data_IF_709024937902
#
_entry.id   IF_709024937902
#
_cell.length_a   1.000
_cell.length_b   1.000
_cell.length_c   1.000
_cell.angle_alpha   90.00
_cell.angle_beta   90.00
_cell.angle_gamma   90.00
#
_symmetry.space_group_name_H-M   'P 1'
#
loop_
_entity.id
_entity.type
_entity.pdbx_description
1 polymer ?
#
# COMPACT_ATOMS: atom_id res chain seq x y z
N UNK A 1 -49.14 51.34 -30.37
CA UNK A 1 -50.28 50.28 -30.04
C UNK A 1 -49.61 49.18 -29.72
N UNK A 2 -49.99 48.33 -28.47
CA UNK A 2 -49.82 47.80 -28.15
C UNK A 2 -48.36 46.30 -27.77
N UNK A 3 -47.89 46.40 -26.45
CA UNK A 3 -47.08 45.53 -25.91
C UNK A 3 -46.95 44.06 -25.91
N UNK A 4 -45.94 43.22 -26.68
CA UNK A 4 -45.67 42.16 -25.93
C UNK A 4 -44.12 42.14 -25.02
N UNK A 5 -44.82 41.67 -23.17
CA UNK A 5 -43.70 41.54 -22.56
C UNK A 5 -43.34 39.47 -22.98
N UNK A 6 -42.06 40.02 -22.77
CA UNK A 6 -41.44 39.01 -22.73
C UNK A 6 -40.96 38.25 -21.37
N UNK A 7 -41.24 37.18 -21.14
CA UNK A 7 -40.90 36.42 -19.72
C UNK A 7 -39.64 35.56 -19.86
N UNK A 8 -38.76 35.51 -19.36
CA UNK A 8 -37.80 35.05 -18.91
C UNK A 8 -38.04 33.71 -17.99
N UNK A 9 -37.70 32.80 -18.22
CA UNK A 9 -37.59 31.17 -17.49
C UNK A 9 -36.09 30.92 -17.77
N UNK A 10 -35.49 30.69 -16.55
CA UNK A 10 -33.94 30.39 -15.82
C UNK A 10 -34.55 29.08 -15.88
N UNK A 11 -33.94 27.93 -16.32
CA UNK A 11 -34.02 26.84 -15.92
C UNK A 11 -32.52 26.55 -14.99
N UNK A 12 -32.58 26.36 -13.86
CA UNK A 12 -31.41 25.61 -13.09
C UNK A 12 -31.07 24.29 -13.77
N UNK A 13 -29.88 23.95 -14.03
CA UNK A 13 -29.41 22.98 -14.35
C UNK A 13 -27.84 22.89 -13.17
N UNK A 14 -28.47 22.58 -11.85
CA UNK A 14 -27.44 22.41 -10.83
C UNK A 14 -27.85 21.43 -10.04
N UNK A 15 -27.56 20.13 -10.21
CA UNK A 15 -27.83 19.10 -9.28
C UNK A 15 -27.24 17.20 -9.21
N UNK A 16 -26.71 17.47 -10.35
CA UNK A 16 -26.48 15.99 -11.18
C UNK A 16 -24.78 15.06 -10.60
N UNK A 17 -23.75 16.28 -10.02
CA UNK A 17 -22.84 15.55 -9.55
C UNK A 17 -22.13 15.14 -8.40
N UNK A 18 -23.12 15.02 -7.49
CA UNK A 18 -22.81 14.82 -6.00
C UNK A 18 -23.28 13.31 -5.61
N UNK A 19 -24.18 13.04 -6.83
CA UNK A 19 -24.73 11.27 -6.42
C UNK A 19 -23.45 10.22 -7.02
N UNK A 20 -22.87 10.62 -7.83
CA UNK A 20 -22.29 9.64 -8.82
C UNK A 20 -20.67 9.21 -7.97
N UNK A 21 -20.56 10.52 -7.55
CA UNK A 21 -19.37 9.81 -6.52
C UNK A 21 -19.84 9.25 -5.28
N UNK A 22 -20.70 9.29 -4.53
CA UNK A 22 -21.05 8.56 -3.33
C UNK A 22 -21.39 6.99 -3.96
N UNK A 23 -22.24 6.63 -4.85
CA UNK A 23 -22.36 5.38 -5.52
C UNK A 23 -21.22 4.70 -5.76
N UNK A 24 -20.27 5.26 -6.65
CA UNK A 24 -19.11 4.74 -6.86
C UNK A 24 -18.10 4.38 -5.46
N UNK A 25 -18.06 5.20 -4.50
CA UNK A 25 -17.49 4.83 -3.00
C UNK A 25 -18.04 3.06 -2.07
N UNK A 26 -19.65 3.40 -2.45
CA UNK A 26 -20.05 2.55 -1.58
C UNK A 26 -19.95 1.22 -2.33
N UNK A 27 -19.82 1.16 -3.55
CA UNK A 27 -19.52 0.27 -4.40
C UNK A 27 -18.16 -0.50 -4.16
N UNK A 28 -17.53 0.04 -4.31
CA UNK A 28 -15.87 -0.11 -4.27
C UNK A 28 -15.66 -0.49 -2.89
N UNK A 29 -16.47 0.09 -1.37
CA UNK A 29 -16.16 -0.78 -0.37
C UNK A 29 -16.99 -2.22 -0.32
N UNK A 30 -17.81 -2.53 -0.75
CA UNK A 30 -18.34 -3.51 -1.27
C UNK A 30 -18.03 -4.58 -1.97
N UNK A 31 -16.79 -4.05 -2.96
CA UNK A 31 -15.86 -4.80 -3.72
C UNK A 31 -14.56 -5.28 -2.62
N UNK A 32 -13.81 -4.08 -1.81
CA UNK A 32 -12.94 -4.52 -0.83
C UNK A 32 -13.84 -5.85 0.08
N UNK A 33 -14.86 -5.35 0.71
CA UNK A 33 -15.17 -6.78 1.96
C UNK A 33 -15.41 -8.08 0.63
N UNK A 34 -16.29 -8.36 -0.71
CA UNK A 34 -15.59 -9.39 -1.98
C UNK A 34 -14.71 -10.06 -1.64
N UNK A 35 -14.07 -9.43 -2.13
CA UNK A 35 -12.21 -9.17 -2.04
C UNK A 35 -11.77 -10.06 -0.66
N UNK A 36 -11.97 -9.48 0.81
CA UNK A 36 -11.88 -10.25 2.01
C UNK A 36 -12.45 -11.26 1.93
N UNK A 37 -13.43 -11.37 1.90
CA UNK A 37 -14.59 -12.82 1.74
C UNK A 37 -13.96 -13.96 0.97
N UNK A 38 -13.56 -13.24 -0.24
CA UNK A 38 -12.73 -14.65 -1.14
C UNK A 38 -11.10 -14.92 -0.41
N UNK A 39 -10.86 -14.12 0.03
CA UNK A 39 -9.26 -14.36 0.66
C UNK A 39 -9.73 -15.54 1.72
N UNK A 40 -11.03 -15.50 3.10
CA UNK A 40 -10.86 -16.42 4.11
C UNK A 40 -11.47 -17.19 3.62
N UNK A 41 -12.50 -17.79 2.57
CA UNK A 41 -12.84 -18.85 1.86
C UNK A 41 -12.58 -19.53 1.57
N UNK A 42 -10.68 -19.41 0.61
CA UNK A 42 -9.92 -19.68 0.16
C UNK A 42 -9.42 -20.85 0.72
N UNK A 43 -9.85 -22.03 0.43
CA UNK A 43 -9.32 -23.35 0.73
C UNK A 43 -7.05 -23.18 0.97
N UNK A 44 -6.88 -22.58 0.71
CA UNK A 44 -4.90 -22.27 0.59
C UNK A 44 -5.09 -21.61 1.64
N UNK A 45 -6.33 -20.61 2.42
CA UNK A 45 -5.57 -20.10 4.21
C UNK A 45 -6.83 -20.47 5.03
N UNK A 46 -7.39 -22.25 4.66
CA UNK A 46 -7.87 -22.72 5.48
C UNK A 46 -7.61 -22.78 6.96
N UNK A 47 -6.46 -22.97 7.34
CA UNK A 47 -5.54 -22.92 8.59
C UNK A 47 -5.28 -21.67 9.25
N UNK A 48 -5.09 -20.45 8.23
CA UNK A 48 -5.31 -19.49 8.98
C UNK A 48 -6.90 -19.25 9.88
N UNK A 49 -7.95 -19.48 8.55
CA UNK A 49 -9.42 -19.28 8.97
C UNK A 49 -9.79 -20.56 10.43
N UNK A 50 -9.22 -22.03 10.27
CA UNK A 50 -9.66 -22.13 11.78
C UNK A 50 -8.94 -21.80 12.81
N UNK A 51 -7.66 -20.94 12.77
CA UNK A 51 -7.04 -20.33 13.93
C UNK A 51 -7.86 -18.67 14.37
N UNK A 52 -8.80 -18.62 13.17
CA UNK A 52 -9.53 -16.88 13.40
C UNK A 52 -8.66 -16.05 12.88
N UNK A 53 -7.60 -16.40 12.26
CA UNK A 53 -6.67 -15.19 11.72
C UNK A 53 -7.34 -14.75 10.54
N UNK A 54 -7.13 -13.43 10.52
CA UNK A 54 -8.29 -12.68 9.16
C UNK A 54 -6.77 -11.96 8.46
N UNK A 55 -7.22 -11.75 7.39
CA UNK A 55 -5.78 -11.23 6.21
C UNK A 55 -5.12 -9.72 6.63
N UNK A 56 -4.64 -9.65 7.22
CA UNK A 56 -3.58 -8.50 7.61
C UNK A 56 -3.14 -7.39 6.54
N UNK A 57 -3.95 -6.47 6.30
CA UNK A 57 -4.02 -5.72 4.90
C UNK A 57 -4.71 -3.96 5.37
N UNK A 58 -4.20 -3.15 4.53
CA UNK A 58 -4.95 -1.94 4.78
C UNK A 58 -5.33 -1.07 3.44
N UNK A 59 -6.56 -1.13 2.80
CA UNK A 59 -6.79 -0.40 2.00
C UNK A 59 -7.93 0.53 2.09
N UNK A 60 -7.77 1.49 1.13
CA UNK A 60 -9.27 2.52 0.93
C UNK A 60 -8.91 2.94 0.02
N UNK A 61 -10.19 3.36 -0.87
CA UNK A 61 -10.01 4.42 -2.56
C UNK A 61 -9.59 5.57 -2.10
N UNK A 62 -9.49 6.27 -0.96
CA UNK A 62 -8.55 7.43 -0.92
C UNK A 62 -7.57 7.10 -0.74
N UNK A 63 -6.82 6.01 -1.01
CA UNK A 63 -5.21 6.02 -0.49
C UNK A 63 -4.76 6.54 -1.41
N UNK A 64 -3.54 7.61 -1.34
CA UNK A 64 -2.34 7.94 -2.59
C UNK A 64 -1.64 7.40 -2.73
N UNK A 65 -0.76 6.77 -1.48
CA UNK A 65 0.57 6.35 -1.33
C UNK A 65 -0.15 4.78 -1.12
N UNK A 66 0.57 3.87 -1.67
CA UNK A 66 0.34 2.12 -1.39
C UNK A 66 2.06 1.69 -1.12
N UNK A 67 1.53 0.70 -0.25
CA UNK A 67 2.82 0.49 0.68
C UNK A 67 2.73 -1.19 1.04
N UNK A 68 4.04 -1.57 0.20
CA UNK A 68 4.15 -3.02 -0.37
C UNK A 68 5.28 -3.74 0.26
N UNK A 69 5.21 -4.25 1.36
CA UNK A 69 5.87 -5.39 2.12
C UNK A 69 5.96 -6.44 2.15
N UNK A 70 7.02 -7.72 2.79
CA UNK A 70 6.91 -9.25 2.13
C UNK A 70 5.53 -9.59 2.84
N UNK A 71 5.37 -9.91 4.44
CA UNK A 71 4.20 -10.35 4.57
C UNK A 71 4.52 -9.47 6.59
N UNK A 72 2.87 -10.11 7.05
CA UNK A 72 2.78 -10.09 8.51
C UNK A 72 3.83 -11.03 9.27
N UNK A 73 4.66 -10.43 10.18
CA UNK A 73 5.65 -11.09 11.32
C UNK A 73 4.55 -11.40 12.37
N UNK A 74 4.88 -12.48 13.18
CA UNK A 74 4.50 -12.86 13.98
C UNK A 74 3.97 -12.01 14.81
N UNK A 75 4.12 -10.64 15.68
CA UNK A 75 3.66 -10.11 16.23
C UNK A 75 2.35 -9.29 15.52
N UNK A 76 2.63 -9.26 14.25
CA UNK A 76 1.81 -8.18 13.54
C UNK A 76 0.41 -9.32 13.27
N UNK A 77 0.88 -10.59 13.11
CA UNK A 77 -0.58 -11.63 12.96
C UNK A 77 -0.84 -11.66 14.62
N UNK A 78 -0.49 -11.50 15.77
CA UNK A 78 -1.17 -11.20 17.03
C UNK A 78 -2.38 -10.09 17.02
N UNK A 79 -1.54 -9.02 16.73
CA UNK A 79 -2.45 -7.29 16.96
C UNK A 79 -3.05 -7.30 15.91
N UNK A 80 -3.12 -8.15 14.51
CA UNK A 80 -3.97 -7.77 13.02
C UNK A 80 -3.89 -6.49 12.82
N UNK A 81 -3.01 -5.85 12.91
CA UNK A 81 -2.81 -4.42 12.24
C UNK A 81 -1.46 -4.09 11.51
N UNK A 82 -1.05 -3.95 10.37
CA UNK A 82 -0.03 -4.27 9.39
C UNK A 82 1.10 -2.97 9.90
N UNK A 83 2.52 -3.31 9.84
CA UNK A 83 3.61 -2.81 10.86
C UNK A 83 3.18 -2.37 11.62
N UNK A 84 2.45 -2.87 12.85
CA UNK A 84 2.06 -2.55 14.40
C UNK A 84 3.42 -3.49 15.27
N UNK A 85 4.82 -3.11 14.75
CA UNK A 85 6.19 -3.35 15.36
C UNK A 85 6.76 -2.54 15.44
N UNK A 86 8.01 -2.39 15.41
CA UNK A 86 9.41 -1.76 15.30
C UNK A 86 10.05 -1.36 14.58
N UNK A 87 9.66 -2.52 12.94
CA UNK A 87 9.96 -2.32 11.30
C UNK A 87 9.21 -1.08 11.38
N UNK A 88 7.26 -1.17 11.42
CA UNK A 88 6.79 0.04 11.24
C UNK A 88 7.05 1.13 12.01
N UNK A 89 7.35 1.44 13.05
CA UNK A 89 7.93 2.76 13.90
C UNK A 89 9.20 3.50 12.62
N UNK A 90 9.83 2.21 12.35
CA UNK A 90 11.45 3.17 11.54
C UNK A 90 10.96 3.09 10.01
N UNK A 91 9.42 2.66 9.88
CA UNK A 91 9.21 3.13 8.29
C UNK A 91 8.61 3.84 8.63
N UNK A 92 7.92 4.57 9.66
CA UNK A 92 6.85 5.81 9.99
C UNK A 92 8.42 6.79 9.84
N UNK A 93 9.25 6.55 10.73
CA UNK A 93 10.51 7.54 10.84
C UNK A 93 10.44 8.10 9.23
N UNK A 94 11.33 6.58 8.51
CA UNK A 94 11.78 7.05 7.30
C UNK A 94 10.78 7.82 6.30
N UNK A 95 9.60 7.22 6.27
CA UNK A 95 8.63 8.31 5.94
C UNK A 95 8.12 10.02 6.08
N UNK A 96 8.61 10.22 7.03
CA UNK A 96 8.42 11.70 7.64
C UNK A 96 7.38 11.67 8.15
N UNK A 97 6.27 10.53 9.03
CA UNK A 97 4.52 10.94 9.25
C UNK A 97 4.90 10.42 10.50
N UNK A 98 3.77 10.44 11.46
CA UNK A 98 3.32 10.06 12.44
C UNK A 98 2.14 8.52 12.37
N UNK A 99 1.89 8.20 13.72
CA UNK A 99 1.30 6.92 13.41
C UNK A 99 -0.46 7.00 12.76
N UNK A 100 -1.23 8.89 13.14
CA UNK A 100 -2.18 8.76 12.71
C UNK A 100 -2.14 9.21 11.28
N UNK A 101 -1.06 9.46 10.69
CA UNK A 101 -1.38 9.39 9.19
C UNK A 101 -0.72 8.31 8.73
N UNK A 102 0.26 7.46 9.05
CA UNK A 102 0.66 5.89 8.27
C UNK A 102 -0.58 5.61 8.36
N UNK A 103 -1.97 5.50 9.41
CA UNK A 103 -2.98 4.43 9.60
C UNK A 103 -4.46 5.11 9.09
N UNK A 104 -4.36 6.37 8.49
CA UNK A 104 -5.23 7.19 7.86
C UNK A 104 -5.51 6.18 6.74
N UNK A 105 -6.70 6.65 5.78
CA UNK A 105 -7.33 6.91 4.26
C UNK A 105 -6.50 6.36 3.11
N UNK A 106 -5.32 7.69 3.80
CA UNK A 106 -4.66 7.97 2.23
C UNK A 106 -3.54 7.00 2.03
N UNK A 107 -3.06 6.36 3.15
CA UNK A 107 -1.95 5.47 3.14
C UNK A 107 -2.69 4.23 2.91
N UNK A 108 -2.31 3.02 2.03
CA UNK A 108 -2.82 2.03 2.01
C UNK A 108 -1.35 0.56 2.42
N UNK A 109 -1.52 0.27 2.45
CA UNK A 109 -0.60 -1.45 3.47
C UNK A 109 -1.19 -2.69 2.68
N UNK A 110 -0.26 -3.42 1.62
CA UNK A 110 -0.71 -4.32 0.92
C UNK A 110 0.13 -5.38 1.28
N UNK A 111 1.12 -6.09 2.05
CA UNK A 111 1.88 -6.71 1.59
C UNK A 111 1.98 -8.02 0.51
N UNK A 112 3.21 -8.70 0.12
CA UNK A 112 2.89 -10.11 -0.84
C UNK A 112 2.33 -10.70 -0.19
N UNK A 113 2.38 -11.33 0.98
CA UNK A 113 1.41 -12.25 1.39
C UNK A 113 0.26 -11.31 2.80
N UNK A 114 -0.62 -11.53 2.58
CA UNK A 114 -2.01 -11.20 3.44
C UNK A 114 -2.02 -11.84 5.38
N UNK A 115 -1.13 -12.91 4.98
CA UNK A 115 -0.85 -13.72 6.31
C UNK A 115 0.43 -13.96 6.64
N UNK A 116 0.63 -14.06 7.82
CA UNK A 116 2.05 -14.71 8.71
C UNK A 116 2.56 -16.28 8.00
N UNK A 117 3.73 -16.26 7.02
CA UNK A 117 3.65 -17.07 6.96
C UNK A 117 4.22 -18.53 7.09
N UNK A 118 4.36 -18.17 8.36
CA UNK A 118 5.53 -19.32 9.59
C UNK A 118 6.68 -18.68 9.45
N UNK A 119 7.73 -19.40 10.65
CA UNK A 119 8.94 -19.25 10.48
C UNK A 119 9.88 -20.36 9.92
N UNK A 120 10.99 -19.64 9.29
CA UNK A 120 11.89 -20.75 8.63
C UNK A 120 12.85 -20.64 9.21
N UNK A 121 14.49 -21.43 9.21
CA UNK A 121 15.74 -21.60 9.92
C UNK A 121 16.44 -19.74 10.23
N UNK A 122 16.09 -19.33 9.21
CA UNK A 122 17.01 -18.26 9.04
C UNK A 122 15.96 -17.13 8.97
N UNK A 123 14.77 -16.59 9.66
CA UNK A 123 14.11 -15.70 9.28
C UNK A 123 12.67 -16.03 9.08
N UNK A 124 11.61 -15.50 8.96
CA UNK A 124 10.24 -15.99 8.14
C UNK A 124 10.40 -16.31 6.87
N UNK A 125 9.60 -17.17 6.36
CA UNK A 125 9.18 -17.97 5.22
C UNK A 125 8.69 -16.69 4.33
N UNK A 126 8.90 -17.44 2.81
CA UNK A 126 8.98 -16.48 1.78
C UNK A 126 7.13 -16.06 1.70
N UNK A 127 6.99 -15.28 0.89
CA UNK A 127 5.40 -15.24 0.92
C UNK A 127 4.57 -15.68 -0.30
N UNK A 128 3.36 -16.02 -0.17
CA UNK A 128 2.94 -17.39 -1.00
C UNK A 128 2.45 -16.05 -2.17
N UNK A 129 2.92 -16.88 -3.44
CA UNK A 129 2.84 -16.30 -4.21
C UNK A 129 1.68 -15.72 -4.84
N UNK A 130 0.52 -16.57 -4.87
CA UNK A 130 -0.96 -17.08 -5.49
C UNK A 130 -1.59 -15.55 -4.76
N UNK A 131 -1.02 -14.87 -3.36
CA UNK A 131 -1.96 -13.38 -2.88
C UNK A 131 -1.88 -12.47 -3.52
N UNK A 132 -0.45 -12.23 -4.12
CA UNK A 132 0.01 -11.29 -4.77
C UNK A 132 -0.51 -11.20 -6.42
N UNK A 133 -0.55 -12.35 -7.20
CA UNK A 133 -1.25 -13.02 -8.33
C UNK A 133 -2.25 -12.77 -8.37
N UNK A 134 -3.15 -13.51 -7.14
CA UNK A 134 -4.43 -13.40 -7.40
C UNK A 134 -5.11 -11.93 -6.94
N UNK A 135 -4.60 -11.08 -6.25
CA UNK A 135 -5.40 -10.25 -5.28
C UNK A 135 -4.65 -8.56 -5.50
N UNK A 136 -3.51 -8.75 -5.65
CA UNK A 136 -3.16 -6.87 -5.52
C UNK A 136 -3.29 -6.46 -6.48
N UNK A 137 -3.63 -7.09 -8.13
CA UNK A 137 -4.19 -6.09 -9.13
C UNK A 137 -6.00 -5.97 -8.85
N UNK A 138 -6.90 -6.53 -8.57
CA UNK A 138 -7.75 -6.67 -7.73
C UNK A 138 -7.93 -5.33 -6.89
N UNK A 139 -7.37 -5.17 -6.21
CA UNK A 139 -7.38 -3.87 -4.63
C UNK A 139 -6.97 -2.53 -5.63
N UNK A 140 -5.89 -2.97 -5.80
CA UNK A 140 -5.00 -1.33 -6.50
C UNK A 140 -5.81 -1.23 -7.59
N UNK A 141 -6.50 -2.01 -8.24
CA UNK A 141 -7.91 -1.44 -9.10
C UNK A 141 -8.92 -0.36 -8.40
N UNK A 142 -9.14 -0.89 -6.81
CA UNK A 142 -10.06 0.43 -6.29
C UNK A 142 -9.42 1.37 -5.50
N UNK A 143 -8.29 1.75 -5.86
CA UNK A 143 -7.65 2.38 -5.06
C UNK A 143 -7.05 3.66 -6.26
N UNK A 144 -7.56 4.24 -7.07
CA UNK A 144 -7.09 4.74 -8.91
C UNK A 144 -6.27 6.48 -8.27
N UNK A 145 -6.43 6.89 -6.75
CA UNK A 145 -5.82 7.58 -6.24
C UNK A 145 -4.22 7.92 -5.66
N UNK A 146 -3.62 5.89 -6.02
CA UNK A 146 -2.37 5.96 -5.95
C UNK A 146 -1.57 6.37 -6.53
N UNK A 147 -0.48 7.37 -6.06
CA UNK A 147 0.61 8.27 -6.86
C UNK A 147 1.63 7.56 -7.03
N UNK A 148 2.04 6.94 -5.27
CA UNK A 148 3.34 6.27 -5.40
C UNK A 148 3.43 4.61 -4.74
N UNK A 149 4.23 4.04 -5.13
CA UNK A 149 4.02 2.60 -4.47
C UNK A 149 5.34 2.66 -4.10
N UNK A 150 5.45 2.22 -2.71
CA UNK A 150 6.81 2.26 -1.85
C UNK A 150 6.90 0.71 -1.76
N UNK A 151 8.14 -0.18 -2.34
CA UNK A 151 8.10 -1.36 -2.71
C UNK A 151 9.68 -1.36 -1.34
N UNK A 152 9.17 -2.36 -0.47
CA UNK A 152 10.11 -3.04 0.36
C UNK A 152 10.36 -3.72 0.33
N UNK A 153 11.91 -4.10 0.29
CA UNK A 153 12.53 -5.73 0.36
C UNK A 153 12.36 -6.53 -0.56
N UNK A 154 13.24 -7.46 -0.80
CA UNK A 154 13.11 -8.36 -1.99
C UNK A 154 12.22 -9.02 -2.73
N UNK A 155 11.59 -8.89 -1.98
CA UNK A 155 9.84 -9.84 -2.83
C UNK A 155 9.04 -8.69 -3.55
N UNK A 156 8.87 -7.51 -2.78
CA UNK A 156 8.08 -6.27 -3.23
C UNK A 156 8.80 -6.04 -4.49
N UNK A 157 9.93 -5.72 -4.72
CA UNK A 157 10.57 -5.55 -5.94
C UNK A 157 10.94 -6.35 -6.94
N UNK A 158 10.80 -7.80 -6.87
CA UNK A 158 11.20 -8.89 -7.54
C UNK A 158 9.81 -8.80 -8.44
N UNK A 159 8.47 -8.81 -7.72
CA UNK A 159 7.30 -8.93 -7.97
C UNK A 159 6.91 -7.96 -8.82
N UNK A 160 7.33 -6.27 -8.44
CA UNK A 160 6.66 -5.28 -9.89
C UNK A 160 7.50 -4.50 -10.58
N UNK A 161 8.79 -4.72 -10.23
CA UNK A 161 9.58 -4.61 -10.84
C UNK A 161 10.18 -5.13 -11.79
N UNK A 162 10.20 -6.93 -12.10
CA UNK A 162 10.46 -7.52 -13.03
C UNK A 162 11.74 -7.52 -13.56
N UNK A 163 11.96 -7.10 -14.84
CA UNK A 163 13.23 -7.13 -15.16
C UNK A 163 13.91 -5.69 -15.03
N UNK A 164 13.22 -4.74 -14.67
CA UNK A 164 13.74 -3.55 -14.45
C UNK A 164 14.05 -3.58 -13.57
N UNK A 165 14.15 -3.99 -12.67
CA UNK A 165 15.35 -3.99 -11.78
C UNK A 165 16.42 -4.40 -11.53
N UNK A 166 17.57 -3.89 -11.01
CA UNK A 166 19.51 -3.65 -10.73
C UNK A 166 19.58 -4.98 -10.67
N UNK A 167 20.96 -5.68 -10.92
CA UNK A 167 20.99 -6.94 -10.47
C UNK A 167 20.98 -7.51 -8.89
N UNK A 168 20.73 -6.57 -8.19
CA UNK A 168 20.49 -7.04 -6.86
C UNK A 168 20.03 -5.75 -5.97
N UNK A 169 19.49 -6.31 -4.52
CA UNK A 169 18.68 -5.23 -3.79
C UNK A 169 19.01 -3.97 -3.39
N UNK A 170 20.33 -4.14 -3.35
CA UNK A 170 20.99 -2.94 -3.21
C UNK A 170 21.26 -1.65 -4.09
N UNK A 171 22.07 -2.16 -4.96
CA UNK A 171 21.97 -1.38 -6.87
C UNK A 171 20.07 -1.06 -7.28
N UNK A 172 19.32 -1.82 -6.77
CA UNK A 172 17.98 -1.42 -6.84
C UNK A 172 18.03 -0.39 -5.94
N UNK A 173 17.87 -0.43 -4.74
CA UNK A 173 17.41 1.19 -4.08
C UNK A 173 18.56 1.98 -4.06
N UNK A 174 19.43 2.04 -4.81
CA UNK A 174 20.49 2.75 -5.06
C UNK A 174 19.99 3.90 -6.15
N UNK A 175 19.65 3.25 -7.03
CA UNK A 175 19.15 3.59 -8.52
C UNK A 175 17.54 3.63 -8.32
N UNK A 176 16.77 4.23 -7.23
CA UNK A 176 15.71 4.77 -6.83
C UNK A 176 15.18 5.23 -7.67
N UNK A 177 15.51 6.64 -8.56
CA UNK A 177 15.07 7.56 -9.17
C UNK A 177 14.57 6.86 -10.56
N UNK A 178 15.13 6.30 -10.86
CA UNK A 178 14.90 5.36 -12.26
C UNK A 178 13.41 4.84 -11.89
N UNK A 179 12.54 4.65 -11.46
CA UNK A 179 11.60 4.06 -11.08
C UNK A 179 10.45 5.07 -10.54
N UNK A 180 10.92 6.43 -10.32
CA UNK A 180 9.99 7.40 -10.31
C UNK A 180 9.50 7.61 -11.52
N UNK A 181 7.98 8.36 -11.25
CA UNK A 181 7.16 8.53 -10.02
C UNK A 181 6.38 7.64 -9.52
N UNK A 182 6.20 6.48 -10.32
CA UNK A 182 5.37 5.34 -9.79
C UNK A 182 5.63 4.17 -8.66
N UNK A 183 6.88 4.11 -8.60
CA UNK A 183 7.77 3.20 -7.37
C UNK A 183 9.09 3.73 -6.92
N UNK A 184 8.97 3.60 -5.39
CA UNK A 184 9.92 3.50 -4.66
C UNK A 184 10.29 2.41 -4.36
N UNK A 185 11.10 1.78 -4.48
CA UNK A 185 12.40 0.42 -3.85
C UNK A 185 13.09 0.95 -2.35
N UNK A 186 12.56 0.30 -1.39
CA UNK A 186 13.49 0.58 -0.28
C UNK A 186 13.91 -0.62 0.22
N UNK A 187 14.68 -0.72 1.15
CA UNK A 187 15.55 -2.31 1.98
C UNK A 187 14.57 -2.28 2.99
N UNK A 188 13.92 -3.24 3.83
CA UNK A 188 13.33 -3.39 4.76
C UNK A 188 13.69 -2.80 6.14
N UNK A 189 13.17 -1.84 6.74
CA UNK A 189 13.23 -0.90 8.09
C UNK A 189 13.40 -2.00 8.88
N UNK A 190 13.45 -3.30 9.14
CA UNK A 190 14.01 -4.21 10.06
C UNK A 190 14.97 -3.67 10.82
N UNK A 191 15.14 -3.63 12.27
CA UNK A 191 16.22 -3.59 12.83
C UNK A 191 17.21 -4.92 12.86
N UNK A 192 17.12 -5.88 12.03
CA UNK A 192 18.27 -6.69 11.78
C UNK A 192 18.79 -6.15 10.74
N UNK A 193 18.56 -5.54 10.19
CA UNK A 193 19.09 -4.79 8.94
C UNK A 193 20.32 -3.71 9.02
N UNK A 194 20.68 -3.37 10.26
CA UNK A 194 21.41 -2.19 10.81
C UNK A 194 23.26 -2.06 10.45
N UNK A 195 23.75 -3.78 9.98
CA UNK A 195 24.59 -4.23 9.28
C UNK A 195 24.42 -3.72 8.02
N UNK A 196 23.65 -3.89 7.11
CA UNK A 196 23.33 -2.95 6.00
C UNK A 196 23.51 -1.95 5.64
N UNK A 197 22.75 -1.33 7.00
CA UNK A 197 23.05 0.15 6.73
C UNK A 197 24.45 1.06 7.09
N UNK A 198 25.23 0.38 8.00
CA UNK A 198 26.30 0.64 8.34
C UNK A 198 27.55 0.53 7.24
N UNK A 199 26.86 -0.13 6.39
CA UNK A 199 27.84 -0.33 4.82
C UNK A 199 27.18 0.31 3.92
N UNK A 200 26.02 0.36 4.23
CA UNK A 200 25.14 1.32 2.83
C UNK A 200 24.94 2.68 3.81
N UNK A 201 25.75 4.14 4.29
CA UNK A 201 25.33 5.28 5.01
C UNK A 201 24.83 5.65 3.63
N UNK A 202 24.37 6.43 2.52
CA UNK A 202 24.40 6.58 1.91
C UNK A 202 22.57 6.52 1.72
N UNK A 203 22.06 5.51 1.82
CA UNK A 203 20.29 5.08 2.22
C UNK A 203 19.95 6.28 2.76
N UNK A 204 20.62 6.47 4.40
CA UNK A 204 19.84 7.12 5.32
C UNK A 204 20.05 8.58 4.84
N UNK A 205 21.28 9.17 4.18
CA UNK A 205 21.67 10.14 3.50
C UNK A 205 20.81 10.40 2.35
N UNK A 206 20.85 10.18 1.88
CA UNK A 206 20.55 10.41 0.29
C UNK A 206 19.15 10.10 -0.46
N UNK A 207 18.70 8.70 0.03
CA UNK A 207 17.58 8.07 -0.35
C UNK A 207 16.12 8.36 0.51
N UNK A 208 16.31 8.51 2.13
CA UNK A 208 15.61 8.94 2.72
C UNK A 208 14.65 10.09 2.93
N UNK A 209 15.96 11.03 2.21
CA UNK A 209 14.95 12.57 2.12
C UNK A 209 14.44 12.66 1.58
N UNK A 210 14.70 11.88 -0.04
CA UNK A 210 13.45 11.79 -0.89
C UNK A 210 12.47 11.23 -0.74
N UNK A 211 12.54 10.04 -0.04
CA UNK A 211 11.12 9.66 0.20
C UNK A 211 10.62 10.17 1.37
N UNK A 212 10.89 11.30 1.95
CA UNK A 212 10.08 12.43 2.78
C UNK A 212 9.61 13.59 2.18
N UNK A 213 10.32 13.51 0.90
CA UNK A 213 10.06 14.92 0.22
C UNK A 213 8.70 14.27 -0.45
N UNK A 214 8.99 13.20 -1.16
CA UNK A 214 7.68 12.85 -2.26
C UNK A 214 6.51 12.24 -1.17
N UNK A 215 6.85 11.43 -0.06
CA UNK A 215 5.34 10.81 0.74
C UNK A 215 4.67 12.63 1.42
N UNK A 216 5.41 14.03 1.73
CA UNK A 216 4.46 15.22 2.02
C UNK A 216 3.86 15.77 0.66
N UNK A 217 5.45 15.41 -0.45
CA UNK A 217 3.94 16.14 -1.51
C UNK A 217 2.98 15.63 -2.25
N UNK A 218 2.88 14.40 -1.66
CA UNK A 218 1.92 13.07 -1.82
C UNK A 218 0.27 14.00 -1.05
N UNK A 219 0.78 13.90 0.61
CA UNK A 219 -0.28 13.84 1.02
C UNK A 219 -0.88 15.36 1.85
N UNK A 220 -0.03 16.31 1.13
CA UNK A 220 -0.16 17.43 1.44
C UNK A 220 -1.50 17.96 0.63
#
# INVERSE_FOLDING_TARGET
MNKVTNSNSKSDSDSDSSNSNSDSMVENCSNFARIKEALVSDKRNSEYTKRGVMPIYQVDTAAQILIIGQAPGAKVEENGIPFMDKSGEKLRDWMGVDEATFYSKKIAIMPMDFYFPGKGKTGDLPPRKFIAEEYHEKLLALMPNVKLIILIGEYAIKYYLKDTKKENLTETVRCFQEYLPKYFPIVHPSPLNFRWQAKNPWFLKDVVPVLREKVSEILS
#
